data_IF_026401601683
#
_entry.id   IF_026401601683
#
_cell.length_a   1.000
_cell.length_b   1.000
_cell.length_c   1.000
_cell.angle_alpha   90.00
_cell.angle_beta   90.00
_cell.angle_gamma   90.00
#
_symmetry.space_group_name_H-M   'P 1'
#
loop_
_entity.id
_entity.type
_entity.pdbx_description
1 polymer ?
#
# COMPACT_ATOMS: atom_id res chain seq x y z
N UNK A 1 -12.99 14.75 -3.07
CA UNK A 1 -11.46 14.82 -2.69
C UNK A 1 -10.82 16.35 -3.77
N UNK A 2 -9.89 16.92 -3.45
CA UNK A 2 -9.04 17.62 -4.66
C UNK A 2 -8.34 16.74 -5.47
N UNK A 3 -8.57 16.77 -6.84
CA UNK A 3 -7.69 16.02 -7.93
C UNK A 3 -6.09 15.62 -7.48
N UNK A 4 -5.39 14.70 -7.82
CA UNK A 4 -3.56 15.14 -7.89
C UNK A 4 -3.09 15.47 -9.37
N UNK A 5 -2.16 16.42 -8.92
CA UNK A 5 -1.78 17.21 -9.87
C UNK A 5 -0.31 16.38 -10.52
N UNK A 6 0.62 16.24 -9.75
CA UNK A 6 1.74 15.53 -10.01
C UNK A 6 2.22 14.92 -10.95
N UNK A 7 3.22 13.69 -10.79
CA UNK A 7 3.57 12.97 -11.91
C UNK A 7 2.76 11.22 -11.64
N UNK A 8 2.27 10.89 -13.42
CA UNK A 8 1.26 10.06 -13.44
C UNK A 8 -0.10 10.52 -13.25
N UNK A 9 -0.47 11.79 -12.53
CA UNK A 9 -1.67 12.35 -12.31
C UNK A 9 -3.15 11.41 -12.87
N UNK A 10 -3.09 11.83 -15.11
CA UNK A 10 -4.06 11.67 -15.55
C UNK A 10 -4.54 9.57 -14.94
N UNK A 11 -3.55 9.27 -14.68
CA UNK A 11 -3.47 7.28 -14.27
C UNK A 11 -3.96 7.15 -12.96
N UNK A 12 -3.57 8.23 -12.15
CA UNK A 12 -3.80 7.94 -10.52
C UNK A 12 -5.00 8.81 -9.74
N UNK A 13 -5.61 9.88 -10.75
CA UNK A 13 -7.01 10.52 -10.86
C UNK A 13 -7.85 9.25 -11.24
N UNK A 14 -7.84 8.72 -12.51
CA UNK A 14 -8.66 7.88 -12.99
C UNK A 14 -8.86 6.31 -12.49
N UNK A 15 -7.78 6.31 -11.96
CA UNK A 15 -7.72 5.11 -10.83
C UNK A 15 -8.30 4.87 -9.58
N UNK A 16 -8.30 6.49 -8.97
CA UNK A 16 -8.58 6.44 -7.85
C UNK A 16 -10.17 6.71 -7.36
N UNK A 17 -10.49 7.58 -8.67
CA UNK A 17 -11.73 7.55 -8.94
C UNK A 17 -12.78 6.19 -9.90
N UNK A 18 -12.07 5.45 -9.91
CA UNK A 18 -12.93 4.40 -9.96
C UNK A 18 -12.74 3.16 -8.73
N UNK A 19 -11.62 2.83 -8.01
CA UNK A 19 -11.93 2.45 -6.90
C UNK A 19 -12.71 3.31 -5.65
N UNK A 20 -12.78 4.20 -6.00
CA UNK A 20 -13.29 4.92 -4.46
C UNK A 20 -12.02 5.29 -3.71
N UNK A 21 -11.02 5.47 -4.11
CA UNK A 21 -9.24 5.72 -2.76
C UNK A 21 -9.23 7.62 -3.00
N UNK A 22 -9.10 8.32 -2.64
CA UNK A 22 -8.09 9.43 -2.26
C UNK A 22 -6.70 9.37 -3.76
N UNK A 23 -7.00 10.02 -4.30
CA UNK A 23 -5.95 10.21 -5.51
C UNK A 23 -4.48 10.52 -4.43
N UNK A 24 -4.53 11.46 -3.19
CA UNK A 24 -2.93 11.62 -3.29
C UNK A 24 -2.70 10.53 -2.20
N UNK A 25 -3.44 9.71 -1.70
CA UNK A 25 -3.17 8.51 -1.05
C UNK A 25 -2.42 7.51 -2.09
N UNK A 26 -2.94 7.05 -3.17
CA UNK A 26 -2.36 6.30 -4.33
C UNK A 26 -1.17 7.01 -4.56
N UNK A 27 -1.41 8.25 -4.79
CA UNK A 27 0.36 9.03 -5.01
C UNK A 27 1.32 8.73 -3.81
N UNK A 28 1.10 8.62 -2.75
CA UNK A 28 1.98 8.36 -1.24
C UNK A 28 2.01 7.38 -1.59
N UNK A 29 1.19 6.41 -2.05
CA UNK A 29 2.12 4.96 -1.57
C UNK A 29 3.07 4.74 -3.02
N UNK A 30 2.50 4.80 -4.09
CA UNK A 30 3.59 4.99 -5.48
C UNK A 30 5.04 5.77 -5.04
N UNK A 31 4.88 6.72 -4.18
CA UNK A 31 6.10 7.33 -3.37
C UNK A 31 7.11 6.91 -3.02
N UNK A 32 6.44 5.62 -1.92
CA UNK A 32 7.18 4.67 -1.16
C UNK A 32 7.61 3.80 -1.53
N UNK A 33 6.91 3.18 -2.70
CA UNK A 33 6.92 1.95 -3.56
C UNK A 33 7.95 1.88 -4.26
N UNK A 34 8.04 3.28 -5.50
CA UNK A 34 8.84 3.56 -6.21
C UNK A 34 9.40 4.49 -6.20
N UNK A 35 9.07 5.72 -5.79
CA UNK A 35 9.39 7.20 -6.30
C UNK A 35 8.99 7.28 -7.41
N UNK A 36 8.00 7.19 -7.62
CA UNK A 36 7.47 7.08 -8.70
C UNK A 36 8.03 6.84 -9.60
N UNK A 37 8.33 5.46 -10.26
CA UNK A 37 8.63 4.56 -11.08
C UNK A 37 10.42 5.25 -11.13
N UNK A 38 11.08 5.27 -10.26
CA UNK A 38 12.53 6.10 -10.24
C UNK A 38 13.00 4.83 -11.17
N UNK A 39 14.59 4.58 -11.37
CA UNK A 39 15.55 3.67 -12.06
C UNK A 39 14.42 2.70 -12.74
N UNK A 40 13.43 3.40 -14.06
CA UNK A 40 12.77 2.40 -14.53
C UNK A 40 11.78 1.57 -14.18
N UNK A 41 11.47 1.53 -13.11
CA UNK A 41 10.52 0.63 -12.30
C UNK A 41 9.52 1.23 -13.42
N UNK A 42 8.15 -0.01 -13.65
CA UNK A 42 7.31 0.21 -14.53
C UNK A 42 6.33 -0.22 -13.52
N UNK A 43 6.40 -1.33 -12.35
CA UNK A 43 5.64 -1.31 -11.78
C UNK A 43 5.46 -0.23 -10.25
N UNK A 44 5.05 0.49 -10.68
CA UNK A 44 5.18 1.85 -9.48
C UNK A 44 4.71 1.52 -8.52
N UNK A 45 3.60 0.60 -8.11
CA UNK A 45 3.33 0.24 -6.81
C UNK A 45 3.71 -1.23 -6.25
N UNK A 46 4.09 -1.92 -7.18
CA UNK A 46 4.72 -2.83 -6.62
C UNK A 46 4.09 -3.79 -5.95
N UNK A 47 2.78 -4.21 -6.87
CA UNK A 47 1.95 -5.09 -6.99
C UNK A 47 2.35 -6.53 -7.38
N UNK A 48 2.60 -7.32 -6.43
CA UNK A 48 3.02 -9.06 -6.64
C UNK A 48 2.44 -9.40 -7.97
N UNK A 49 3.31 -10.47 -8.56
CA UNK A 49 3.07 -10.79 -9.92
C UNK A 49 2.84 -10.50 -11.07
N UNK A 50 3.32 -9.01 -11.01
CA UNK A 50 3.00 -7.98 -12.16
C UNK A 50 4.15 -8.02 -12.63
N UNK A 51 4.72 -8.86 -13.49
CA UNK A 51 6.06 -9.06 -14.69
C UNK A 51 5.85 -8.10 -15.88
N UNK A 52 6.75 -7.24 -16.15
CA UNK A 52 6.36 -6.57 -17.29
C UNK A 52 5.06 -5.25 -17.48
N UNK A 53 4.50 -5.04 -16.72
CA UNK A 53 3.23 -4.16 -16.26
C UNK A 53 3.70 -3.27 -16.76
N UNK A 54 2.91 -2.08 -17.59
CA UNK A 54 2.54 -0.56 -17.80
C UNK A 54 2.43 -0.04 -16.63
N UNK A 55 2.52 1.27 -16.10
CA UNK A 55 2.77 2.33 -15.13
C UNK A 55 1.21 1.99 -14.82
N UNK A 56 0.75 2.41 -15.78
CA UNK A 56 -1.06 2.64 -15.50
C UNK A 56 -2.02 0.81 -15.01
N UNK A 57 -1.33 -0.04 -16.03
CA UNK A 57 -1.61 -1.59 -15.17
C UNK A 57 -1.30 -1.26 -13.50
N UNK A 58 0.05 -1.27 -13.24
CA UNK A 58 0.20 -1.25 -11.83
C UNK A 58 -0.84 -0.41 -10.85
N UNK A 59 -1.02 0.87 -11.29
CA UNK A 59 -1.44 1.86 -10.60
C UNK A 59 -2.89 1.25 -10.96
N UNK A 60 -3.26 1.03 -11.51
CA UNK A 60 -5.13 0.26 -11.79
C UNK A 60 -4.97 -0.75 -10.43
N UNK A 61 -4.23 -1.98 -10.77
CA UNK A 61 -4.18 -2.95 -9.51
C UNK A 61 -3.94 -2.50 -8.30
N UNK A 62 -2.55 -1.80 -8.34
CA UNK A 62 -2.05 -1.34 -6.55
C UNK A 62 -3.30 -0.35 -6.28
N UNK A 63 -4.27 0.44 -7.01
CA UNK A 63 -5.33 1.20 -6.27
C UNK A 63 -6.25 0.42 -6.05
N UNK A 64 -6.55 -0.74 -6.83
CA UNK A 64 -7.90 -1.55 -6.44
C UNK A 64 -7.55 -2.42 -5.14
N UNK A 65 -6.14 -3.30 -4.97
CA UNK A 65 -5.63 -3.80 -3.68
C UNK A 65 -5.79 -2.69 -2.87
N UNK A 66 -5.68 -1.62 -2.76
CA UNK A 66 -5.56 -0.30 -1.76
C UNK A 66 -7.06 -0.29 -1.26
N UNK A 67 -8.11 -0.29 -2.41
CA UNK A 67 -9.44 -0.14 -1.95
C UNK A 67 -10.23 -1.32 -1.51
N UNK A 68 -9.52 -2.19 -1.49
CA UNK A 68 -10.52 -3.67 -0.81
C UNK A 68 -9.46 -3.76 0.35
N UNK A 69 -8.48 -3.30 0.89
CA UNK A 69 -7.58 -3.01 2.15
C UNK A 69 -8.52 -2.26 2.94
N UNK A 70 -8.17 -0.93 2.34
CA UNK A 70 -9.75 0.45 3.13
C UNK A 70 -11.06 -0.65 3.14
N UNK A 71 -11.74 -0.94 2.41
CA UNK A 71 -13.20 -1.66 2.93
C UNK A 71 -12.67 -2.75 4.05
N UNK A 72 -11.55 -3.59 4.30
CA UNK A 72 -11.02 -4.67 5.05
C UNK A 72 -11.09 -4.01 6.17
N UNK A 73 -10.27 -2.75 6.19
CA UNK A 73 -9.78 -1.84 7.93
C UNK A 73 -11.15 -0.73 8.26
N UNK A 74 -12.14 -0.65 7.59
CA UNK A 74 -13.47 -0.05 7.75
C UNK A 74 -13.04 1.15 7.51
N UNK A 75 -12.33 1.21 6.73
CA UNK A 75 -11.70 2.92 6.13
C UNK A 75 -10.53 3.50 6.73
N UNK A 76 -10.15 2.93 7.98
CA UNK A 76 -9.16 3.25 8.44
C UNK A 76 -7.80 3.17 7.96
N UNK A 77 -6.95 4.24 7.36
CA UNK A 77 -5.96 4.25 6.48
C UNK A 77 -4.80 3.82 7.01
N UNK A 78 -4.56 3.75 8.24
CA UNK A 78 -3.58 3.15 8.49
C UNK A 78 -3.12 1.37 8.44
N UNK A 79 -4.77 1.24 8.96
CA UNK A 79 -4.92 -0.32 8.67
C UNK A 79 -4.93 -0.72 7.24
N UNK A 80 -5.16 0.23 6.68
CA UNK A 80 -5.20 -0.28 4.77
C UNK A 80 -3.84 -0.38 4.71
N UNK A 81 -3.03 0.73 5.12
CA UNK A 81 -1.39 1.01 4.87
C UNK A 81 -0.73 -0.52 5.20
N UNK A 82 -0.82 -0.52 6.47
CA UNK A 82 -0.13 -1.91 7.08
C UNK A 82 -0.78 -3.29 6.83
N UNK A 83 -1.76 -3.25 6.03
CA UNK A 83 -2.04 -4.18 5.22
C UNK A 83 -1.89 -4.38 3.95
N UNK A 84 -1.26 -3.24 3.26
CA UNK A 84 -0.30 -2.80 1.76
C UNK A 84 0.64 -3.82 1.66
N UNK A 85 1.12 -3.34 3.13
CA UNK A 85 2.86 -3.63 3.15
C UNK A 85 2.86 -5.65 3.90
N UNK A 86 2.37 -5.88 4.69
CA UNK A 86 2.15 -7.27 5.20
C UNK A 86 1.45 -8.27 4.80
N UNK A 87 0.25 -7.45 4.05
CA UNK A 87 -0.96 -8.45 3.29
C UNK A 87 -1.98 -8.07 4.32
N UNK A 88 -3.11 -8.63 3.81
CA UNK A 88 -4.63 -8.52 3.98
C UNK A 88 -4.46 -9.25 6.04
N UNK A 89 -3.90 -9.99 6.18
CA UNK A 89 -3.93 -10.61 7.28
C UNK A 89 -3.65 -9.60 8.52
N UNK A 90 -2.50 -8.79 8.28
CA UNK A 90 -2.75 -7.85 9.80
C UNK A 90 -3.76 -7.18 10.21
N UNK A 91 -4.59 -6.58 9.04
CA UNK A 91 -5.60 -6.01 9.48
C UNK A 91 -6.98 -6.81 10.84
N UNK A 92 -7.06 -8.02 10.40
CA UNK A 92 -7.32 -8.59 11.87
C UNK A 92 -6.97 -8.60 12.71
N UNK A 93 -5.59 -8.46 13.23
CA UNK A 93 -4.38 -8.36 14.25
C UNK A 93 -5.10 -6.74 14.62
N UNK A 94 -4.93 -5.79 14.14
CA UNK A 94 -5.47 -4.05 14.32
C UNK A 94 -6.78 -4.35 14.72
N UNK A 95 -7.62 -5.14 14.18
CA UNK A 95 -9.28 -5.21 14.34
C UNK A 95 -9.68 -5.74 16.25
N UNK A 96 -8.45 -6.81 15.86
CA UNK A 96 -8.45 -7.14 17.92
C UNK A 96 -8.00 -6.20 18.81
N UNK A 97 -6.77 -5.62 18.36
CA UNK A 97 -5.97 -4.64 19.45
C UNK A 97 -6.61 -3.10 19.13
N UNK A 98 -8.22 -2.69 18.38
CA UNK A 98 -8.50 -1.51 18.80
C UNK A 98 -8.08 -0.56 17.73
N UNK A 99 -7.29 -0.91 16.75
CA UNK A 99 -6.62 -0.24 15.34
C UNK A 99 -5.33 -0.51 15.37
N UNK A 100 -4.59 0.56 14.58
CA UNK A 100 -3.40 0.14 13.76
C UNK A 100 -3.15 0.47 14.91
N UNK A 101 -1.62 -0.16 15.31
CA UNK A 101 -0.20 0.16 16.35
C UNK A 101 0.99 -0.30 15.94
N UNK A 102 2.04 -0.14 16.34
CA UNK A 102 3.44 -0.55 15.84
C UNK A 102 3.95 -1.93 16.66
N UNK A 103 3.28 -2.19 17.75
CA UNK A 103 3.19 -3.31 18.55
C UNK A 103 2.80 -4.47 17.50
N UNK A 104 1.90 -4.64 16.88
CA UNK A 104 1.24 -5.63 15.80
C UNK A 104 1.77 -5.56 14.60
N UNK A 105 2.46 -4.53 14.23
CA UNK A 105 3.67 -4.50 13.14
C UNK A 105 4.59 -5.54 13.05
N UNK A 106 5.52 -5.02 14.18
CA UNK A 106 6.71 -5.94 14.92
C UNK A 106 6.25 -7.34 15.03
N UNK A 107 5.45 -7.41 16.11
CA UNK A 107 4.66 -8.76 16.00
C UNK A 107 4.57 -9.74 14.92
N UNK A 108 3.94 -9.16 14.16
CA UNK A 108 3.20 -9.58 12.71
C UNK A 108 4.62 -10.21 11.73
N UNK A 109 5.29 -8.83 11.52
CA UNK A 109 6.83 -8.85 10.89
C UNK A 109 7.45 -10.35 11.31
N UNK A 110 7.68 -10.08 12.65
CA UNK A 110 8.54 -11.48 13.65
C UNK A 110 7.96 -12.92 13.46
N UNK A 111 6.72 -13.22 13.60
CA UNK A 111 6.08 -14.32 12.85
C UNK A 111 6.40 -14.33 11.51
N UNK A 112 6.45 -13.98 10.58
CA UNK A 112 6.34 -14.51 9.38
C UNK A 112 8.35 -14.17 8.78
N UNK A 113 8.99 -13.58 9.55
CA UNK A 113 9.99 -13.18 9.07
C UNK A 113 10.88 -14.82 9.06
N UNK A 114 10.69 -15.94 10.08
CA UNK A 114 11.16 -16.89 10.25
C UNK A 114 10.71 -17.97 7.93
N UNK A 115 9.73 -17.45 7.89
CA UNK A 115 9.14 -17.98 6.67
C UNK A 115 10.10 -17.29 5.23
N UNK A 116 10.64 -16.38 5.64
CA UNK A 116 11.15 -15.52 4.28
C UNK A 116 13.04 -15.09 4.40
N UNK A 117 13.44 -16.12 5.51
CA UNK A 117 15.15 -16.26 5.36
C UNK A 117 15.65 -14.73 5.91
N UNK A 118 15.04 -14.27 6.93
CA UNK A 118 15.57 -13.69 7.83
C UNK A 118 16.13 -11.80 7.36
N UNK A 119 15.47 -11.90 6.34
CA UNK A 119 15.72 -10.17 6.47
C UNK A 119 14.54 -9.16 6.94
N UNK A 120 13.30 -9.62 8.01
CA UNK A 120 12.16 -9.30 8.14
C UNK A 120 11.61 -9.49 6.90
N UNK A 121 10.01 -9.79 7.35
CA UNK A 121 8.57 -9.73 6.85
C UNK A 121 7.68 -8.49 6.88
N UNK A 122 8.13 -7.53 5.58
CA UNK A 122 7.37 -6.11 5.08
C UNK A 122 8.49 -4.92 6.04
N UNK A 123 7.83 -4.14 5.98
CA UNK A 123 8.44 -2.84 6.50
C UNK A 123 7.50 -2.36 7.98
N UNK A 124 7.97 -2.37 9.55
CA UNK A 124 7.31 -2.11 10.56
C UNK A 124 6.99 -0.64 10.37
N UNK A 125 7.66 0.37 9.96
CA UNK A 125 7.71 1.55 9.56
C UNK A 125 6.93 2.21 8.74
N UNK A 126 6.65 0.95 7.79
CA UNK A 126 5.92 1.81 6.58
C UNK A 126 5.03 2.32 6.37
N UNK A 127 3.87 2.32 7.04
CA UNK A 127 2.87 3.38 7.83
C UNK A 127 2.85 4.94 7.72
N UNK A 128 4.13 5.12 8.69
CA UNK A 128 4.59 6.07 9.18
C UNK A 128 5.54 7.11 7.97
N UNK A 129 5.90 6.20 6.68
CA UNK A 129 6.81 6.66 6.00
C UNK A 129 5.88 7.27 4.87
N UNK A 130 4.78 6.49 4.99
CA UNK A 130 3.52 7.06 3.87
C UNK A 130 2.86 7.95 4.09
N UNK A 131 2.63 8.23 5.33
CA UNK A 131 1.96 9.39 6.20
C UNK A 131 2.68 10.62 6.36
N UNK A 132 4.56 10.47 6.04
CA UNK A 132 4.91 11.94 6.34
C UNK A 132 4.99 12.78 5.40
#
# INVERSE_FOLDING_TARGET
GVAYAGKYASEINAAANQFNVDPHLVAAVIQRESSFGAKGITNVMQVNGMNNSTVKQSIDAGTKMLSDLLKKSGGDVAMALGGYNMGAGIIDWFKKSGGYNLADMKAYSAKYDKVYAGDGYGDVGYVDKVLA
#
